data_IF_050229143672
#
_entry.id   IF_050229143672
#
_cell.length_a   1.000
_cell.length_b   1.000
_cell.length_c   1.000
_cell.angle_alpha   90.00
_cell.angle_beta   90.00
_cell.angle_gamma   90.00
#
_symmetry.space_group_name_H-M   'P 1'
#
loop_
_entity.id
_entity.type
_entity.pdbx_description
1 polymer ?
#
# COMPACT_ATOMS: atom_id res chain seq x y z
N UNK A 1 -1.81 12.97 -5.14
CA UNK A 1 -0.58 12.40 -5.89
C UNK A 1 1.25 13.51 -5.99
N UNK A 2 0.43 14.63 -6.11
CA UNK A 2 1.88 15.98 -6.09
C UNK A 2 2.97 15.40 -5.27
N UNK A 3 2.39 15.01 -3.86
CA UNK A 3 3.42 14.90 -2.47
C UNK A 3 3.82 13.96 -2.69
N UNK A 4 3.17 12.45 -3.68
CA UNK A 4 3.83 11.05 -3.07
C UNK A 4 5.01 11.13 -3.88
N UNK A 5 4.68 11.79 -5.29
CA UNK A 5 5.65 12.02 -6.43
C UNK A 5 7.04 12.80 -6.06
N UNK A 6 6.97 13.74 -5.04
CA UNK A 6 8.06 14.42 -5.10
C UNK A 6 8.82 13.70 -4.03
N UNK A 7 8.05 12.92 -2.88
CA UNK A 7 8.81 11.96 -2.08
C UNK A 7 9.49 10.62 -2.43
N UNK A 8 8.65 10.41 -3.83
CA UNK A 8 9.16 9.09 -4.71
C UNK A 8 10.83 9.38 -5.17
N UNK A 9 10.87 10.62 -6.03
CA UNK A 9 11.94 11.43 -6.38
C UNK A 9 12.99 11.71 -5.49
N UNK A 10 12.56 12.15 -4.62
CA UNK A 10 13.84 12.39 -3.24
C UNK A 10 14.43 10.75 -2.92
N UNK A 11 13.18 10.06 -2.41
CA UNK A 11 13.90 8.24 -2.06
C UNK A 11 14.93 7.58 -3.37
N UNK A 12 14.91 7.75 -4.85
CA UNK A 12 15.34 7.66 -5.33
C UNK A 12 16.48 7.68 -5.58
N UNK A 13 17.34 8.92 -5.21
CA UNK A 13 18.48 9.01 -4.66
C UNK A 13 19.53 8.21 -3.20
N UNK A 14 18.61 8.03 -2.62
CA UNK A 14 18.73 7.38 -1.18
C UNK A 14 19.14 6.35 -1.63
N UNK A 15 20.69 5.90 -1.00
CA UNK A 15 21.26 4.61 -0.93
C UNK A 15 20.93 3.47 -0.43
N UNK A 16 20.05 3.76 0.72
CA UNK A 16 19.43 2.52 1.49
C UNK A 16 18.41 2.07 0.61
N UNK A 17 17.78 2.54 -0.09
CA UNK A 17 16.19 2.45 -0.91
C UNK A 17 16.95 2.06 -2.40
N UNK A 18 17.63 1.97 -2.63
CA UNK A 18 18.26 1.35 -4.24
C UNK A 18 17.30 -0.01 -4.48
N UNK A 19 17.08 -0.74 -3.75
CA UNK A 19 16.50 -2.04 -4.33
C UNK A 19 14.96 -1.85 -4.28
N UNK A 20 14.50 -0.54 -4.40
CA UNK A 20 13.40 -0.57 -4.24
C UNK A 20 12.58 0.15 -6.07
N UNK A 21 13.84 0.92 -6.03
CA UNK A 21 14.19 1.97 -7.64
C UNK A 21 12.95 1.37 -8.44
N UNK A 22 12.83 0.01 -8.68
CA UNK A 22 11.74 -0.54 -9.92
C UNK A 22 10.69 0.19 -9.13
N UNK A 23 10.40 -0.48 -8.27
CA UNK A 23 8.75 0.12 -7.37
C UNK A 23 8.44 1.92 -7.74
N UNK A 24 9.55 2.88 -7.30
CA UNK A 24 9.69 4.24 -7.42
C UNK A 24 9.32 4.31 -9.11
N UNK A 25 10.09 3.84 -10.05
CA UNK A 25 10.08 4.22 -11.39
C UNK A 25 8.30 3.40 -12.11
N UNK A 26 7.58 2.90 -11.48
CA UNK A 26 6.77 2.28 -11.58
C UNK A 26 5.49 3.41 -11.30
N UNK A 27 5.62 3.85 -10.11
CA UNK A 27 5.23 5.16 -9.44
C UNK A 27 5.47 6.37 -10.30
N UNK A 28 6.44 6.19 -10.54
CA UNK A 28 6.67 7.83 -11.85
C UNK A 28 5.90 7.92 -13.03
N UNK A 29 6.01 6.51 -13.55
CA UNK A 29 5.28 5.85 -14.88
C UNK A 29 3.67 6.23 -15.09
N UNK A 30 3.17 5.90 -13.81
CA UNK A 30 1.64 6.28 -13.58
C UNK A 30 1.14 7.39 -13.90
N UNK A 31 2.17 8.51 -13.73
CA UNK A 31 1.57 9.89 -13.91
C UNK A 31 1.69 10.37 -15.40
N UNK A 32 2.61 9.53 -15.98
CA UNK A 32 2.84 9.92 -17.73
C UNK A 32 1.67 9.13 -18.34
N UNK A 33 0.95 8.00 -18.11
CA UNK A 33 0.00 7.18 -18.71
C UNK A 33 -1.20 8.21 -19.56
N UNK A 34 -1.43 8.21 -20.42
CA UNK A 34 -2.71 9.22 -21.35
C UNK A 34 -3.90 8.07 -20.80
N UNK A 35 -4.98 8.89 -21.29
CA UNK A 35 -6.41 8.62 -20.90
C UNK A 35 -6.40 6.79 -21.45
N UNK A 36 -5.85 6.75 -22.71
CA UNK A 36 -6.41 5.36 -23.32
C UNK A 36 -5.14 4.17 -22.40
N UNK A 37 -4.29 4.43 -22.14
CA UNK A 37 -3.44 3.74 -21.33
C UNK A 37 -4.31 3.54 -20.02
N UNK A 38 -4.76 4.56 -19.49
CA UNK A 38 -5.28 4.05 -17.79
C UNK A 38 -6.64 3.60 -18.07
N UNK A 39 -7.64 3.73 -19.34
CA UNK A 39 -8.54 2.86 -19.43
C UNK A 39 -8.35 1.56 -19.53
N UNK A 40 -7.13 1.42 -20.58
CA UNK A 40 -6.88 -0.25 -20.81
C UNK A 40 -6.22 -0.49 -19.52
N UNK A 41 -5.14 -0.25 -18.50
CA UNK A 41 -4.71 -1.37 -17.79
C UNK A 41 -5.83 -0.96 -15.87
N UNK A 42 -6.53 0.01 -16.35
CA UNK A 42 -7.57 -0.38 -15.11
C UNK A 42 -9.03 -2.15 -16.26
N UNK A 43 -9.00 -2.18 -17.44
CA UNK A 43 -9.46 -2.85 -17.58
C UNK A 43 -9.02 -4.56 -17.29
N UNK A 44 -7.77 -4.75 -17.47
CA UNK A 44 -6.60 -5.15 -17.42
C UNK A 44 -6.29 -5.86 -16.09
N UNK A 45 -6.69 -5.05 -15.03
CA UNK A 45 -6.86 -5.03 -13.52
C UNK A 45 -8.18 -5.56 -13.20
N UNK A 46 -9.08 -4.66 -13.54
CA UNK A 46 -10.49 -5.83 -13.22
C UNK A 46 -10.86 -6.88 -13.84
N UNK A 47 -10.41 -7.89 -14.85
CA UNK A 47 -10.26 -8.73 -15.68
C UNK A 47 -9.47 -9.89 -14.46
N UNK A 48 -8.57 -9.14 -13.56
CA UNK A 48 -8.08 -10.01 -12.99
C UNK A 48 -8.19 -9.80 -11.40
N UNK A 49 -9.44 -9.26 -11.10
CA UNK A 49 -10.34 -9.01 -10.10
C UNK A 49 -9.53 -8.53 -8.45
N UNK A 50 -8.53 -7.39 -9.18
CA UNK A 50 -7.29 -6.70 -8.12
C UNK A 50 -8.33 -5.46 -7.82
N UNK A 51 -10.04 -5.48 -8.28
CA UNK A 51 -10.56 -4.08 -7.86
C UNK A 51 -11.88 -4.52 -6.34
N UNK A 52 -10.75 -4.86 -5.94
CA UNK A 52 -11.83 -5.04 -4.56
C UNK A 52 -11.71 -4.11 -3.96
N UNK A 53 -12.57 -3.87 -2.72
CA UNK A 53 -12.41 -2.23 -2.17
C UNK A 53 -11.90 -2.96 -0.88
N UNK A 54 -12.23 -4.11 -0.24
CA UNK A 54 -11.64 -4.71 1.14
C UNK A 54 -10.34 -4.98 1.33
N UNK A 55 -9.89 -4.97 2.62
CA UNK A 55 -7.99 -5.37 3.05
C UNK A 55 -7.95 -6.84 1.67
N UNK A 56 -6.60 -6.37 1.64
CA UNK A 56 -5.93 -7.94 0.95
C UNK A 56 -6.23 -8.95 2.16
N UNK A 57 -5.80 -8.52 3.37
CA UNK A 57 -5.50 -9.20 4.54
C UNK A 57 -6.83 -10.32 4.90
N UNK A 58 -8.11 -9.74 4.50
CA UNK A 58 -9.40 -10.24 5.12
C UNK A 58 -9.91 -11.14 3.50
N UNK A 59 -9.19 -11.11 2.87
CA UNK A 59 -9.61 -12.17 1.54
C UNK A 59 -8.62 -13.32 2.10
N UNK A 60 -7.37 -12.97 2.07
CA UNK A 60 -6.73 -14.35 2.66
C UNK A 60 -6.92 -15.17 4.03
N UNK A 61 -6.88 -14.18 4.92
CA UNK A 61 -8.13 -14.71 6.12
C UNK A 61 -8.87 -15.47 5.81
N UNK A 62 -9.99 -15.48 4.83
CA UNK A 62 -11.19 -16.08 4.77
C UNK A 62 -10.97 -17.53 3.67
N UNK A 63 -9.76 -17.64 2.98
CA UNK A 63 -9.56 -18.48 2.20
C UNK A 63 -8.70 -19.09 2.92
N UNK A 64 -7.57 -18.91 3.40
CA UNK A 64 -6.33 -19.11 4.03
C UNK A 64 -6.58 -19.84 5.75
N UNK A 65 -7.75 -19.32 6.49
CA UNK A 65 -8.13 -19.41 8.04
C UNK A 65 -7.62 -19.10 8.71
N UNK A 66 -6.67 -17.92 8.57
CA UNK A 66 -5.50 -17.61 8.97
C UNK A 66 -5.11 -16.15 8.87
N UNK A 67 -4.39 -15.36 9.28
CA UNK A 67 -3.78 -14.07 8.32
C UNK A 67 -2.49 -14.19 7.97
N UNK A 68 -2.58 -13.44 6.44
CA UNK A 68 -1.01 -13.46 6.37
C UNK A 68 0.28 -13.28 7.10
N UNK A 69 1.23 -14.24 6.76
CA UNK A 69 2.24 -13.53 7.18
C UNK A 69 2.83 -12.09 6.59
N UNK A 70 3.44 -11.09 7.52
CA UNK A 70 4.14 -9.95 6.80
C UNK A 70 5.72 -10.05 7.15
N UNK A 71 6.45 -10.01 5.92
CA UNK A 71 7.91 -9.71 6.17
C UNK A 71 8.54 -9.00 6.07
N UNK A 72 8.71 -7.48 6.96
CA UNK A 72 9.33 -6.48 6.54
C UNK A 72 10.38 -6.06 5.85
N UNK A 73 10.20 -5.26 4.97
CA UNK A 73 12.07 -5.41 4.08
C UNK A 73 12.86 -4.02 5.01
N UNK A 74 11.57 -3.20 4.83
CA UNK A 74 12.11 -1.62 5.11
C UNK A 74 11.01 -1.17 6.28
N UNK A 75 11.49 -0.25 7.04
CA UNK A 75 10.66 0.65 7.68
C UNK A 75 11.20 1.98 8.81
N UNK A 76 11.24 2.83 8.30
CA UNK A 76 11.62 3.56 8.32
C UNK A 76 10.94 5.42 8.39
N UNK A 77 11.18 6.46 9.11
CA UNK A 77 10.84 7.75 8.63
C UNK A 77 11.61 8.57 8.28
N UNK A 78 11.05 9.02 6.96
CA UNK A 78 12.13 9.77 6.25
C UNK A 78 11.26 11.04 5.87
N UNK A 79 11.70 11.96 6.19
CA UNK A 79 11.00 13.70 5.99
C UNK A 79 9.49 13.40 5.84
N UNK A 80 9.28 13.29 7.39
CA UNK A 80 8.19 13.41 8.26
C UNK A 80 7.19 12.03 7.46
N UNK A 81 7.70 11.26 6.57
CA UNK A 81 6.86 9.89 6.44
C UNK A 81 7.38 9.23 7.35
N UNK A 82 6.11 8.03 7.65
CA UNK A 82 6.61 6.91 7.75
C UNK A 82 6.79 5.91 6.13
N UNK A 83 8.22 4.97 5.94
CA UNK A 83 8.21 4.60 4.87
C UNK A 83 7.30 3.25 5.79
N UNK A 84 6.96 2.06 4.57
CA UNK A 84 7.05 1.11 5.16
C UNK A 84 6.79 -0.41 4.04
N UNK A 85 7.93 -0.77 3.60
CA UNK A 85 7.46 -2.00 2.57
C UNK A 85 7.96 -3.45 2.93
N UNK A 86 7.15 -4.27 2.39
CA UNK A 86 6.57 -5.39 3.22
C UNK A 86 6.33 -6.58 1.52
N UNK A 87 6.79 -7.84 2.42
CA UNK A 87 6.02 -8.94 1.58
C UNK A 87 4.70 -9.62 2.64
N UNK A 88 3.89 -9.67 1.52
CA UNK A 88 2.48 -10.38 2.00
C UNK A 88 2.57 -11.59 2.22
N UNK A 89 2.84 -13.07 2.48
CA UNK A 89 2.85 -13.72 2.50
C UNK A 89 1.85 -15.01 2.82
N UNK A 90 1.37 -15.89 1.93
CA UNK A 90 0.24 -17.24 2.47
C UNK A 90 0.12 -18.20 3.62
N UNK A 91 -0.25 -18.74 4.01
CA UNK A 91 0.41 -19.99 4.91
C UNK A 91 1.63 -21.23 3.71
N UNK A 92 1.30 -21.11 2.82
CA UNK A 92 2.28 -21.57 2.00
C UNK A 92 3.84 -21.16 1.70
N UNK A 93 3.71 -19.40 2.70
CA UNK A 93 4.88 -18.74 2.24
C UNK A 93 5.24 -18.57 0.89
N UNK A 94 4.27 -18.44 -0.04
CA UNK A 94 4.66 -17.87 -1.49
C UNK A 94 4.10 -16.42 -1.11
N UNK A 95 4.51 -15.35 -1.76
CA UNK A 95 4.68 -13.86 -1.77
C UNK A 95 3.26 -13.94 -2.66
N UNK A 96 2.47 -12.76 -2.26
CA UNK A 96 1.26 -12.84 -2.49
C UNK A 96 1.10 -11.46 -3.34
N UNK A 97 1.51 -10.79 -2.54
CA UNK A 97 2.20 -9.03 -3.22
C UNK A 97 3.30 -8.14 -1.73
N UNK A 98 3.62 -7.62 -2.88
CA UNK A 98 4.83 -6.66 -2.29
C UNK A 98 3.74 -4.95 -1.83
N UNK A 99 3.81 -4.52 -0.81
CA UNK A 99 3.34 -4.16 -0.18
C UNK A 99 4.22 -2.34 0.23
N UNK A 100 3.92 -1.49 -0.27
CA UNK A 100 4.29 0.17 0.00
C UNK A 100 3.66 1.21 0.49
N UNK A 101 4.00 1.40 1.74
CA UNK A 101 3.76 2.44 2.74
C UNK A 101 3.98 3.40 2.62
N UNK A 102 3.15 4.65 2.91
CA UNK A 102 3.74 5.84 2.86
C UNK A 102 2.83 6.84 3.42
N UNK A 103 3.06 7.11 4.74
CA UNK A 103 2.21 7.67 5.99
C UNK A 103 2.75 9.25 6.18
N UNK A 104 1.94 10.15 5.82
CA UNK A 104 2.46 11.92 6.35
C UNK A 104 2.30 11.46 7.69
N UNK A 105 3.14 12.11 8.37
CA UNK A 105 3.49 12.70 9.60
C UNK A 105 3.74 13.72 10.09
N UNK A 106 3.64 14.92 9.22
CA UNK A 106 4.08 16.32 8.90
C UNK A 106 2.80 16.90 9.73
N UNK A 107 1.41 16.93 10.04
CA UNK A 107 0.78 17.40 10.19
C UNK A 107 0.48 17.66 12.09
N UNK A 108 0.81 17.03 12.75
CA UNK A 108 0.87 17.13 14.24
C UNK A 108 1.89 16.39 14.92
N UNK A 109 2.66 16.77 16.19
CA UNK A 109 4.00 16.46 16.54
C UNK A 109 3.31 14.80 17.57
N UNK A 110 2.28 14.91 18.22
CA UNK A 110 1.64 13.98 19.43
C UNK A 110 0.70 13.14 18.34
N UNK A 111 0.41 13.03 17.31
CA UNK A 111 -0.05 12.31 16.39
C UNK A 111 1.20 11.16 15.82
N UNK A 112 2.23 12.26 15.12
CA UNK A 112 3.15 11.52 15.37
C UNK A 112 3.99 10.51 15.58
N UNK A 113 3.86 10.73 16.83
CA UNK A 113 4.75 9.79 17.99
C UNK A 113 3.89 8.89 18.19
N UNK A 114 2.49 9.32 18.08
CA UNK A 114 1.09 7.78 18.66
C UNK A 114 1.46 7.05 17.07
N UNK A 115 1.31 7.64 16.44
CA UNK A 115 0.94 6.46 15.01
C UNK A 115 2.14 5.59 14.83
N UNK A 116 3.52 6.54 15.26
CA UNK A 116 4.90 5.50 15.06
C UNK A 116 5.07 4.64 15.70
N UNK A 117 4.77 4.91 17.17
CA UNK A 117 4.72 4.20 18.20
C UNK A 117 3.75 2.80 18.04
N UNK A 118 2.60 2.96 17.70
CA UNK A 118 1.65 1.91 17.13
C UNK A 118 1.85 1.13 16.11
N UNK A 119 2.91 1.93 14.93
CA UNK A 119 3.29 1.14 14.03
C UNK A 119 4.17 0.00 14.18
N UNK A 120 5.01 0.90 15.07
CA UNK A 120 6.14 -0.08 15.03
C UNK A 120 5.88 -1.41 15.92
N UNK A 121 5.26 -1.32 17.07
CA UNK A 121 4.84 -1.91 18.10
C UNK A 121 4.20 -3.87 17.17
N UNK A 122 3.28 -3.24 16.56
CA UNK A 122 2.89 -3.86 15.45
C UNK A 122 3.66 -3.90 13.92
N UNK A 123 5.06 -3.69 14.09
CA UNK A 123 5.88 -4.34 12.90
C UNK A 123 5.47 -5.50 11.94
N UNK A 124 4.74 -6.24 12.52
CA UNK A 124 4.81 -8.18 12.07
C UNK A 124 2.97 -8.11 11.41
N UNK A 125 2.39 -7.26 11.76
CA UNK A 125 1.04 -6.96 11.79
C UNK A 125 0.72 -6.74 10.26
N UNK A 126 -0.38 -6.63 9.02
CA UNK A 126 -0.76 -6.42 7.84
C UNK A 126 -1.17 -5.30 8.70
N UNK A 127 -0.77 -3.85 7.57
CA UNK A 127 -1.41 -2.86 7.66
C UNK A 127 -3.05 -2.41 7.82
N UNK A 128 -3.85 -3.68 6.86
CA UNK A 128 -4.92 -3.42 6.76
C UNK A 128 -6.35 -3.75 7.81
N UNK A 129 -5.35 -4.44 9.06
CA UNK A 129 -5.54 -4.71 10.31
C UNK A 129 -5.86 -3.18 11.12
N UNK A 130 -4.60 -2.04 10.78
CA UNK A 130 -4.86 -1.13 11.53
C UNK A 130 -6.08 -0.26 10.41
N UNK A 131 -5.80 0.09 9.26
CA UNK A 131 -6.27 0.77 8.12
C UNK A 131 -7.32 0.77 8.46
N UNK A 132 -7.73 -0.56 8.19
CA UNK A 132 -9.74 -0.71 8.38
C UNK A 132 -10.61 -0.32 9.47
N UNK A 133 -9.85 -0.32 10.20
CA UNK A 133 -10.25 0.54 11.85
C UNK A 133 -10.41 1.95 11.66
N UNK A 134 -10.06 2.87 10.54
CA UNK A 134 -10.01 4.06 10.92
C UNK A 134 -11.52 4.42 10.45
N UNK A 135 -11.49 5.65 10.80
CA UNK A 135 -12.40 6.61 9.86
C UNK A 135 -11.70 6.90 8.40
N UNK A 136 -11.72 6.82 7.34
CA UNK A 136 -11.09 7.67 6.05
C UNK A 136 -12.21 7.49 4.62
N UNK A 137 -11.60 8.64 3.68
CA UNK A 137 -12.12 9.02 2.34
C UNK A 137 -10.95 7.98 2.26
N UNK A 138 -11.32 7.49 0.53
CA UNK A 138 -10.23 7.31 -0.10
C UNK A 138 -10.66 6.89 -1.69
N UNK A 139 -9.10 7.52 -2.28
CA UNK A 139 -9.33 7.78 -3.79
C UNK A 139 -10.01 6.48 -4.33
N UNK A 140 -10.19 6.71 -5.48
CA UNK A 140 -9.94 5.32 -6.91
C UNK A 140 -8.76 4.91 -7.05
N UNK A 141 -9.07 3.98 -7.33
CA UNK A 141 -7.69 2.95 -8.20
C UNK A 141 -6.97 3.24 -9.18
N UNK A 142 -5.71 3.30 -8.83
CA UNK A 142 -5.14 3.74 -9.86
C UNK A 142 -4.10 1.94 -10.09
N UNK A 143 -3.98 1.61 -12.00
CA UNK A 143 -3.64 0.88 -11.88
C UNK A 143 -2.38 1.26 -12.86
N UNK A 144 -1.32 -0.31 -12.85
CA UNK A 144 -0.10 -0.17 -13.65
C UNK A 144 0.19 -1.64 -14.22
N UNK A 145 0.12 -1.96 -15.38
CA UNK A 145 0.31 -3.34 -15.64
C UNK A 145 1.77 -3.50 -15.80
N UNK A 146 2.46 -4.14 -14.60
CA UNK A 146 4.04 -3.77 -15.11
C UNK A 146 4.23 -5.15 -16.10
N UNK A 147 3.63 -6.69 -16.32
CA UNK A 147 3.83 -7.79 -17.09
C UNK A 147 2.92 -8.34 -17.27
N UNK A 148 3.14 -9.76 -17.50
CA UNK A 148 1.59 -10.66 -17.36
C UNK A 148 1.24 -11.56 -15.98
N UNK A 149 2.30 -10.83 -15.47
CA UNK A 149 1.98 -12.22 -14.09
C UNK A 149 1.91 -10.82 -12.37
N UNK A 150 2.51 -9.49 -13.35
CA UNK A 150 1.99 -8.31 -12.06
C UNK A 150 1.35 -7.10 -12.22
N UNK A 151 0.87 -6.49 -11.39
CA UNK A 151 0.11 -5.43 -11.45
C UNK A 151 0.24 -4.56 -10.34
N UNK A 152 0.32 -3.28 -10.50
CA UNK A 152 0.50 -2.40 -9.42
C UNK A 152 -0.50 -1.71 -9.62
N UNK A 153 -1.31 -1.46 -8.43
CA UNK A 153 -2.25 -0.59 -7.70
C UNK A 153 -1.41 0.16 -6.46
N UNK A 154 -2.45 1.39 -6.56
CA UNK A 154 -2.14 2.21 -5.88
C UNK A 154 -3.57 3.29 -5.81
N UNK A 155 -3.67 3.16 -4.21
CA UNK A 155 -4.96 3.72 -3.55
C UNK A 155 -4.24 4.87 -2.58
N UNK A 156 -4.97 5.92 -2.39
CA UNK A 156 -4.62 6.89 -1.14
C UNK A 156 -5.70 7.22 -0.63
N UNK A 157 -5.18 7.20 1.04
CA UNK A 157 -6.21 7.22 2.15
C UNK A 157 -6.40 8.53 2.72
N UNK A 158 -7.72 9.45 3.09
CA UNK A 158 -7.24 10.61 4.20
C UNK A 158 -7.67 10.04 5.30
N UNK A 159 -7.20 9.57 5.95
CA UNK A 159 -7.41 9.03 7.38
C UNK A 159 -7.91 10.08 8.71
N UNK A 160 -9.06 10.28 9.33
CA UNK A 160 -9.22 11.05 10.28
C UNK A 160 -8.47 10.38 11.59
N UNK A 161 -7.68 11.28 12.41
CA UNK A 161 -6.88 10.82 13.58
C UNK A 161 -7.61 11.22 14.87
N UNK A 162 -8.65 11.53 14.71
CA UNK A 162 -9.29 12.05 15.71
C UNK A 162 -9.43 11.29 17.06
N UNK A 163 -9.15 10.33 17.10
CA UNK A 163 -9.16 9.01 17.94
C UNK A 163 -8.09 8.65 18.72
N UNK A 164 -6.85 9.33 18.10
CA UNK A 164 -5.48 9.21 18.85
C UNK A 164 -5.18 10.84 19.73
N UNK A 165 -5.92 11.89 18.89
CA UNK A 165 -5.29 13.20 19.42
C UNK A 165 -6.66 14.33 20.47
N UNK A 166 -7.93 13.22 20.02
CA UNK A 166 -9.16 14.10 20.17
C UNK A 166 -9.15 15.27 19.60
N UNK A 167 -9.31 15.80 18.25
CA UNK A 167 -8.80 16.90 17.77
C UNK A 167 -9.19 16.09 16.01
N UNK A 168 -9.84 17.26 15.10
CA UNK A 168 -10.06 16.47 13.71
C UNK A 168 -8.83 17.06 13.34
N UNK A 169 -8.04 16.17 12.72
CA UNK A 169 -6.66 16.34 12.12
C UNK A 169 -6.77 15.10 10.92
N UNK A 170 -6.16 15.31 9.83
CA UNK A 170 -6.04 13.99 8.83
C UNK A 170 -4.91 13.80 8.37
N UNK A 171 -4.57 12.76 8.23
CA UNK A 171 -3.30 12.33 8.15
C UNK A 171 -3.28 11.70 6.53
N UNK A 172 -2.79 11.79 5.12
CA UNK A 172 -2.37 10.91 4.38
C UNK A 172 -1.80 9.98 3.80
N UNK A 173 -2.59 8.71 3.86
CA UNK A 173 -1.68 7.30 3.54
C UNK A 173 -1.53 7.03 2.33
N UNK A 174 -0.71 6.58 1.38
CA UNK A 174 -0.64 6.17 0.08
C UNK A 174 -0.34 4.71 0.45
N UNK A 175 -1.09 3.66 -0.32
CA UNK A 175 -0.97 2.07 -0.50
C UNK A 175 -0.53 1.68 -1.82
N UNK A 176 0.19 1.24 -2.04
CA UNK A 176 1.14 0.63 -3.21
C UNK A 176 0.89 -0.55 -3.27
N UNK A 177 0.46 -1.74 -3.89
CA UNK A 177 0.49 -2.87 -3.90
C UNK A 177 1.05 -3.63 -4.79
N UNK A 178 1.89 -4.51 -5.14
CA UNK A 178 2.40 -4.79 -6.20
C UNK A 178 1.66 -6.33 -6.37
N UNK A 179 0.85 -7.15 -6.86
CA UNK A 179 0.08 -8.14 -6.94
C UNK A 179 1.11 -9.68 -7.88
N UNK A 180 1.46 -10.64 -7.11
CA UNK A 180 1.90 -11.62 -8.08
C UNK A 180 0.65 -12.48 -8.08
N UNK A 181 0.12 -12.49 -9.62
CA UNK A 181 -1.13 -12.64 -10.29
C UNK A 181 -1.26 -14.18 -10.11
N UNK A 182 -0.36 -14.96 -10.03
CA UNK A 182 -0.53 -16.31 -10.13
C UNK A 182 -0.77 -17.07 -8.53
N UNK A 183 0.07 -16.13 -7.80
CA UNK A 183 -0.37 -16.43 -6.12
C UNK A 183 -1.55 -15.77 -5.37
N UNK A 184 -2.21 -14.48 -6.03
CA UNK A 184 -3.29 -13.50 -5.79
C UNK A 184 -4.54 -14.65 -6.55
N UNK A 185 -4.06 -14.77 -7.42
CA UNK A 185 -5.51 -15.78 -8.27
C UNK A 185 -6.81 -16.25 -7.21
N UNK A 186 -6.01 -17.19 -6.34
CA UNK A 186 -6.72 -18.30 -5.84
C UNK A 186 -7.83 -17.57 -4.59
N UNK A 187 -7.26 -16.56 -4.54
CA UNK A 187 -8.06 -15.45 -3.88
C UNK A 187 -9.45 -14.93 -4.11
N UNK A 188 -9.25 -15.12 -5.16
CA UNK A 188 -10.68 -14.21 -6.20
C UNK A 188 -11.96 -15.39 -6.33
N UNK A 189 -11.67 -16.80 -6.72
CA UNK A 189 -12.31 -17.79 -7.12
C UNK A 189 -13.47 -18.19 -6.26
N UNK A 190 -14.10 -17.22 -4.95
CA UNK A 190 -15.39 -17.25 -4.33
C UNK A 190 -16.10 -16.43 -4.60
N UNK A 191 -16.80 -16.01 -6.15
CA UNK A 191 -17.43 -15.31 -6.72
C UNK A 191 -18.93 -16.00 -7.48
#
# INVERSE_FOLDING_TARGET
MQNLISLIENLESEPKLQEFTNCFSYLNSLQQLDKAQIALFEKISKAHGINYEQSITKLIEQVDNCLPKVEVKFQEIYNHHLLRFVLLKNKHNSIILEGYTFLDLSQDLQLSQTLTSLLYEKIQVPLGIWLFQQDFTASDFQYFVINDHQILRLRSFLINCRQYVHKDIFTTLHLVEIFNLSNFSPYLEQK
#
